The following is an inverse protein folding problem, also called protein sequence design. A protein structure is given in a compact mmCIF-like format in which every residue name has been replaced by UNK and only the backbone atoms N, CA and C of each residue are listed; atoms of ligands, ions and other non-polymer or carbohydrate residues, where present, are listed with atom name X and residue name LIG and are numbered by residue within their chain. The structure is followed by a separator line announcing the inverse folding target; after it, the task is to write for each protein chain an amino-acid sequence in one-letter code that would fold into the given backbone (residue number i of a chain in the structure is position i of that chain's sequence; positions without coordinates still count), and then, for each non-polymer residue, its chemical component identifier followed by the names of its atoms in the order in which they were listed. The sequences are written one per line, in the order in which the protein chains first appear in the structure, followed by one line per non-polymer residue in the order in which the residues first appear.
data_IF_878562314946
#
_entry.id   IF_878562314946
#
_cell.length_a   1.000
_cell.length_b   1.000
_cell.length_c   1.000
_cell.angle_alpha   90.00
_cell.angle_beta   90.00
_cell.angle_gamma   90.00
#
_symmetry.space_group_name_H-M   'P 1'
#
loop_
_entity.id
_entity.type
_entity.pdbx_description
1 polymer ?
#
# COMPACT_ATOMS: atom_id res chain seq x y z
N UNK A 1 -23.65 -59.26 16.82
CA UNK A 1 -22.80 -58.05 15.75
C UNK A 1 -22.66 -58.87 14.69
N UNK A 2 -23.54 -58.96 13.57
CA UNK A 2 -22.82 -59.69 11.94
C UNK A 2 -23.04 -59.07 10.84
N UNK A 3 -21.77 -58.06 10.82
CA UNK A 3 -20.97 -58.23 9.40
C UNK A 3 -21.86 -58.05 7.83
N UNK A 4 -21.67 -56.99 7.33
CA UNK A 4 -22.83 -56.29 6.05
C UNK A 4 -21.46 -55.93 4.73
N UNK A 5 -20.48 -57.18 5.17
CA UNK A 5 -19.51 -56.90 3.70
C UNK A 5 -19.62 -57.84 2.80
N UNK A 6 -20.63 -58.56 2.70
CA UNK A 6 -21.08 -59.59 1.30
C UNK A 6 -21.93 -59.37 0.81
N UNK A 7 -21.99 -57.83 -0.16
CA UNK A 7 -22.77 -57.39 -1.42
C UNK A 7 -21.12 -57.99 -2.45
N UNK A 8 -20.86 -58.19 -3.05
CA UNK A 8 -20.29 -58.68 -4.12
C UNK A 8 -21.20 -58.44 -5.52
N UNK A 9 -20.62 -57.14 -5.93
CA UNK A 9 -21.67 -57.18 -7.11
C UNK A 9 -20.85 -57.53 -8.60
N UNK A 10 -21.27 -58.62 -9.50
CA UNK A 10 -20.81 -59.40 -9.85
C UNK A 10 -21.02 -59.05 -11.52
N UNK A 11 -19.56 -58.42 -12.13
CA UNK A 11 -19.31 -58.16 -13.74
C UNK A 11 -18.59 -59.12 -13.93
N UNK A 12 -19.53 -60.09 -14.98
CA UNK A 12 -19.17 -61.12 -16.05
C UNK A 12 -18.67 -60.57 -17.25
N UNK A 13 -17.79 -60.37 -17.77
CA UNK A 13 -16.67 -61.01 -19.08
C UNK A 13 -15.38 -60.77 -19.49
N UNK A 14 -14.48 -61.58 -19.13
CA UNK A 14 -13.93 -62.01 -19.56
C UNK A 14 -13.00 -61.09 -20.67
N UNK A 15 -11.13 -61.36 -21.07
CA UNK A 15 -10.18 -62.06 -20.52
C UNK A 15 -8.90 -61.64 -21.01
N UNK A 16 -8.03 -62.02 -20.30
CA UNK A 16 -6.89 -62.28 -20.10
C UNK A 16 -5.67 -60.40 -20.25
N UNK A 17 -4.77 -60.41 -20.04
CA UNK A 17 -3.35 -61.04 -19.50
C UNK A 17 -2.57 -60.27 -18.51
N UNK A 18 -1.98 -61.23 -17.79
CA UNK A 18 -0.73 -60.89 -16.98
C UNK A 18 0.27 -59.72 -17.64
N UNK A 19 0.78 -58.68 -16.51
CA UNK A 19 1.94 -57.82 -16.60
C UNK A 19 2.19 -57.38 -15.37
N UNK A 20 3.31 -57.52 -14.64
CA UNK A 20 4.00 -56.97 -13.23
C UNK A 20 3.94 -55.67 -13.70
N UNK A 21 3.30 -54.62 -12.26
CA UNK A 21 4.78 -53.80 -11.91
C UNK A 21 4.01 -53.25 -10.78
N UNK A 22 4.90 -53.51 -9.16
CA UNK A 22 4.39 -52.48 -8.18
C UNK A 22 5.10 -51.32 -8.51
N UNK A 23 4.28 -50.08 -8.87
CA UNK A 23 4.80 -48.40 -8.60
C UNK A 23 3.46 -48.81 -6.82
N UNK A 24 4.61 -48.48 -6.27
CA UNK A 24 4.32 -48.04 -4.92
C UNK A 24 4.51 -46.30 -5.08
N UNK A 25 2.98 -45.87 -5.52
CA UNK A 25 2.55 -44.41 -6.28
C UNK A 25 2.80 -43.67 -4.83
N UNK A 26 3.81 -43.40 -3.85
CA UNK A 26 3.43 -42.82 -2.62
C UNK A 26 2.20 -41.40 -2.82
N UNK A 27 1.33 -41.75 -2.54
CA UNK A 27 0.41 -40.81 -2.53
C UNK A 27 0.55 -39.52 -1.62
N UNK A 28 1.61 -38.54 -2.30
CA UNK A 28 1.61 -37.36 -1.77
C UNK A 28 0.51 -37.17 -1.70
N UNK A 29 0.18 -36.83 0.13
CA UNK A 29 -1.11 -36.24 0.80
C UNK A 29 -0.40 -35.18 0.51
N UNK A 30 -1.76 -33.96 -0.11
CA UNK A 30 -1.11 -32.41 -0.36
C UNK A 30 -1.31 -31.60 1.16
N UNK A 31 -0.09 -30.70 1.67
CA UNK A 31 0.17 -30.30 2.45
C UNK A 31 -1.18 -29.63 2.93
N UNK A 32 -1.82 -29.74 3.90
CA UNK A 32 -2.90 -28.62 4.11
C UNK A 32 -2.46 -27.16 4.17
N UNK A 33 -2.38 -26.28 3.45
CA UNK A 33 -2.30 -24.58 3.28
C UNK A 33 -2.62 -24.05 3.78
N UNK A 34 -2.40 -24.21 5.30
CA UNK A 34 -2.81 -23.03 6.20
C UNK A 34 -2.70 -21.50 5.81
N UNK A 35 -4.00 -20.98 5.28
CA UNK A 35 -4.13 -19.71 5.00
C UNK A 35 -3.33 -19.06 6.42
N UNK A 36 -2.45 -18.06 6.60
CA UNK A 36 -2.10 -17.21 7.67
C UNK A 36 -2.96 -15.98 7.15
N UNK A 37 -3.89 -15.38 7.91
CA UNK A 37 -4.23 -14.47 8.15
C UNK A 37 -3.95 -13.09 9.05
N UNK A 38 -3.25 -11.95 8.02
CA UNK A 38 -3.40 -10.89 8.62
C UNK A 38 -3.54 -9.62 8.25
N UNK A 39 -3.95 -8.47 9.77
CA UNK A 39 -4.93 -7.73 9.51
C UNK A 39 -4.07 -6.69 10.15
N UNK A 40 -4.24 -5.32 9.18
CA UNK A 40 -3.50 -4.08 10.26
C UNK A 40 -4.84 -2.99 9.82
N UNK A 41 -4.90 -2.41 10.85
CA UNK A 41 -6.00 -1.19 10.60
C UNK A 41 -5.05 -0.06 11.28
N UNK A 42 -4.67 1.33 10.13
CA UNK A 42 -4.17 2.11 10.26
C UNK A 42 -5.43 3.33 10.56
N UNK A 43 -5.62 4.39 11.53
CA UNK A 43 -6.29 5.70 11.56
C UNK A 43 -5.30 7.10 11.53
N UNK A 44 -5.55 7.71 10.16
CA UNK A 44 -5.32 9.17 10.16
C UNK A 44 -6.54 9.67 10.40
N UNK A 45 -5.37 10.75 10.95
CA UNK A 45 -6.73 11.96 10.96
C UNK A 45 -5.78 13.48 10.91
N UNK A 46 -6.00 13.99 9.82
CA UNK A 46 -5.86 15.81 9.58
C UNK A 46 -6.49 16.84 10.46
N UNK A 47 -6.05 17.89 10.76
CA UNK A 47 -6.56 18.34 11.37
C UNK A 47 -5.86 19.50 10.64
N UNK A 48 -7.06 21.16 10.27
CA UNK A 48 -6.92 21.45 9.49
C UNK A 48 -7.17 22.97 10.09
N UNK A 49 -6.40 24.11 10.42
CA UNK A 49 -6.83 25.29 11.37
C UNK A 49 -7.33 26.11 9.77
N UNK A 50 -7.65 27.44 10.64
CA UNK A 50 -8.20 28.65 9.33
C UNK A 50 -6.79 29.13 8.41
N UNK A 51 -7.36 29.34 7.02
CA UNK A 51 -7.04 29.64 6.00
C UNK A 51 -6.13 31.05 6.13
N UNK A 52 -5.47 31.30 5.79
CA UNK A 52 -4.12 32.89 5.95
C UNK A 52 -4.72 33.22 4.65
N UNK A 53 -5.55 34.29 4.69
CA UNK A 53 -5.58 35.22 3.52
C UNK A 53 -4.19 35.76 3.01
N UNK A 54 -3.41 35.34 1.57
CA UNK A 54 -2.50 35.95 1.40
C UNK A 54 -2.91 36.98 0.09
N UNK A 55 -1.52 37.97 0.29
CA UNK A 55 -1.67 39.06 -1.19
C UNK A 55 -1.36 38.06 -2.44
N UNK A 56 -2.43 38.53 -3.64
CA UNK A 56 -1.87 37.75 -4.78
C UNK A 56 -0.86 37.85 -5.40
N UNK A 57 0.17 37.11 -5.88
CA UNK A 57 1.29 37.56 -6.56
C UNK A 57 2.34 36.80 -6.87
N UNK A 58 3.33 36.67 -7.96
CA UNK A 58 4.46 35.70 -8.18
C UNK A 58 5.16 35.33 -7.12
N UNK A 59 5.19 36.11 -5.94
CA UNK A 59 5.68 35.70 -4.54
C UNK A 59 4.90 34.94 -3.35
N UNK A 60 3.99 34.93 -4.25
CA UNK A 60 2.95 34.46 -2.54
C UNK A 60 3.14 32.92 -2.28
N UNK A 61 3.89 31.95 -3.18
CA UNK A 61 4.58 31.07 -3.37
C UNK A 61 5.74 30.71 -2.65
N UNK A 62 6.52 31.53 -2.58
CA UNK A 62 7.60 31.90 -2.24
C UNK A 62 7.59 32.10 -0.71
N UNK A 63 6.37 33.10 -0.14
CA UNK A 63 6.46 32.95 1.00
C UNK A 63 5.83 31.84 2.07
N UNK A 64 5.30 31.06 1.44
CA UNK A 64 4.59 29.55 2.32
C UNK A 64 5.63 29.18 3.37
N UNK A 65 6.94 28.82 2.70
CA UNK A 65 8.14 28.19 3.64
C UNK A 65 8.08 29.44 5.33
N UNK A 66 8.04 30.82 4.87
CA UNK A 66 8.43 31.62 5.98
C UNK A 66 7.37 31.44 7.08
N UNK A 67 5.94 30.86 6.67
CA UNK A 67 5.30 30.75 7.73
C UNK A 67 5.12 29.48 8.58
N UNK A 68 6.37 28.87 8.15
CA UNK A 68 7.18 27.86 9.32
C UNK A 68 7.89 27.91 9.84
N UNK A 69 8.50 29.25 10.07
CA UNK A 69 9.91 29.65 10.32
C UNK A 69 9.50 29.45 11.72
N UNK A 70 10.33 29.50 12.97
CA UNK A 70 10.46 29.23 14.22
C UNK A 70 9.50 28.13 14.95
N UNK A 71 8.49 27.49 14.39
CA UNK A 71 8.14 26.39 14.23
C UNK A 71 8.63 24.99 13.61
N UNK A 72 9.22 25.06 12.58
CA UNK A 72 9.83 23.92 12.13
C UNK A 72 10.84 23.42 12.82
N UNK A 73 11.25 22.11 13.03
CA UNK A 73 12.23 21.40 13.78
C UNK A 73 13.22 20.29 12.64
N UNK A 74 12.65 20.51 11.34
CA UNK A 74 13.22 19.86 10.21
C UNK A 74 13.67 21.39 9.08
N UNK A 75 14.57 20.91 8.35
CA UNK A 75 14.24 21.92 6.71
C UNK A 75 12.70 21.62 6.13
N UNK A 76 12.25 22.57 5.42
CA UNK A 76 10.78 22.79 5.29
C UNK A 76 10.86 22.85 3.61
N UNK A 77 10.50 21.66 3.11
CA UNK A 77 10.05 21.17 1.75
C UNK A 77 9.05 21.91 1.03
N UNK A 78 9.28 22.34 -0.30
CA UNK A 78 7.97 22.76 -0.91
C UNK A 78 7.73 21.49 -2.03
N UNK A 79 6.66 21.09 -2.02
CA UNK A 79 6.39 20.29 -3.23
C UNK A 79 5.25 20.96 -4.12
N UNK A 80 5.70 21.27 -5.56
CA UNK A 80 5.35 21.57 -6.52
C UNK A 80 4.12 20.83 -6.83
N UNK A 81 3.23 21.36 -7.68
CA UNK A 81 1.71 20.48 -8.05
C UNK A 81 2.59 19.71 -8.92
N UNK A 82 1.81 18.26 -8.86
CA UNK A 82 2.03 17.29 -9.89
C UNK A 82 1.79 17.71 -11.46
N UNK A 83 2.60 17.12 -12.32
CA UNK A 83 2.57 17.39 -13.70
C UNK A 83 1.18 16.36 -13.77
N UNK A 84 0.28 16.78 -15.14
CA UNK A 84 -0.85 16.26 -15.48
C UNK A 84 -0.83 14.40 -15.44
N UNK A 85 -0.19 14.49 -16.15
CA UNK A 85 0.94 13.02 -16.05
C UNK A 85 0.41 12.17 -14.93
N UNK A 86 0.27 12.47 -14.27
CA UNK A 86 0.70 12.21 -12.50
C UNK A 86 -0.67 12.60 -12.02
N UNK A 87 -1.46 13.58 -12.60
CA UNK A 87 -3.14 13.70 -12.10
C UNK A 87 -3.60 12.50 -11.50
N UNK A 88 -3.50 11.26 -11.67
CA UNK A 88 -4.41 10.07 -11.39
C UNK A 88 -3.36 9.06 -9.87
N UNK A 89 -2.13 9.66 -9.94
CA UNK A 89 -1.15 9.14 -9.18
C UNK A 89 -1.98 8.75 -7.20
N UNK A 90 -2.18 8.29 -6.53
CA UNK A 90 -3.07 7.78 -5.14
C UNK A 90 -2.19 6.47 -4.64
N UNK A 91 -2.21 6.72 -3.03
CA UNK A 91 -1.34 6.00 -2.27
C UNK A 91 -2.06 4.26 -2.18
N UNK A 92 -3.15 4.31 -3.43
CA UNK A 92 -4.03 3.02 -2.75
C UNK A 92 -3.62 1.61 -3.70
N UNK A 93 -3.16 0.71 -2.38
CA UNK A 93 -2.52 -0.51 -3.11
C UNK A 93 -3.55 -0.92 -4.04
N UNK A 94 -4.73 -0.78 -3.24
CA UNK A 94 -5.85 -1.81 -4.53
C UNK A 94 -5.72 -1.49 -6.09
N UNK A 95 -5.02 -0.45 -6.46
CA UNK A 95 -4.99 -0.07 -7.69
C UNK A 95 -3.58 0.13 -7.72
N UNK A 96 -3.06 -0.76 -8.37
CA UNK A 96 -1.03 -1.03 -8.27
C UNK A 96 -0.99 -0.06 -8.93
N UNK A 97 -1.18 0.77 -10.50
CA UNK A 97 -0.34 1.06 -11.46
C UNK A 97 -0.55 2.68 -11.22
N UNK A 98 -1.65 2.62 -10.23
CA UNK A 98 -2.32 4.35 -9.70
C UNK A 98 -0.77 4.49 -8.40
N UNK A 99 -0.82 3.12 -7.73
CA UNK A 99 0.17 3.66 -6.69
C UNK A 99 1.48 3.45 -7.48
N UNK A 100 1.83 2.53 -8.40
CA UNK A 100 2.94 2.97 -8.57
C UNK A 100 3.44 4.43 -9.47
N UNK A 101 2.60 4.89 -9.75
CA UNK A 101 2.37 6.51 -10.74
C UNK A 101 2.84 7.21 -9.30
N UNK A 102 2.16 6.98 -8.16
CA UNK A 102 2.72 7.69 -7.04
C UNK A 102 3.73 7.56 -6.23
N UNK A 103 4.48 6.71 -6.55
CA UNK A 103 5.59 5.89 -6.20
C UNK A 103 6.54 6.68 -7.10
N UNK A 104 6.20 6.82 -8.32
CA UNK A 104 6.92 7.19 -9.31
C UNK A 104 7.22 9.24 -8.68
N UNK A 105 6.28 9.55 -8.42
CA UNK A 105 5.85 10.74 -8.42
C UNK A 105 6.64 11.49 -6.72
N UNK A 106 6.78 10.36 -6.14
CA UNK A 106 7.08 11.28 -4.82
C UNK A 106 8.57 10.53 -4.71
N UNK A 107 8.97 9.83 -5.16
CA UNK A 107 10.23 8.69 -4.59
C UNK A 107 11.69 10.05 -4.28
N UNK A 108 11.32 11.08 -4.47
CA UNK A 108 13.19 11.51 -4.91
C UNK A 108 12.38 12.96 -3.22
N UNK A 109 11.36 13.28 -2.34
CA UNK A 109 10.80 14.07 -1.40
C UNK A 109 11.56 13.10 0.01
N UNK A 110 11.43 14.05 0.86
CA UNK A 110 12.12 13.78 2.11
C UNK A 110 11.16 12.42 2.26
N UNK A 111 11.85 11.98 3.58
CA UNK A 111 11.02 10.95 4.04
C UNK A 111 9.63 11.39 5.14
N UNK A 112 10.11 12.50 5.65
CA UNK A 112 8.51 13.72 6.04
C UNK A 112 7.61 13.47 4.95
N UNK A 113 7.96 14.08 4.21
CA UNK A 113 7.18 14.73 2.78
C UNK A 113 6.56 13.40 2.38
N UNK A 114 7.12 12.00 2.01
CA UNK A 114 6.80 11.57 1.68
C UNK A 114 5.14 10.31 2.55
N UNK A 115 6.11 10.44 3.86
CA UNK A 115 4.61 10.46 4.52
C UNK A 115 3.37 11.06 4.99
N UNK A 116 3.79 12.64 4.62
CA UNK A 116 2.70 13.46 4.94
C UNK A 116 2.05 13.26 3.82
N UNK A 117 2.73 13.38 2.90
CA UNK A 117 2.15 13.04 1.59
C UNK A 117 0.61 11.84 1.39
N UNK A 118 1.68 10.28 1.82
CA UNK A 118 0.70 9.23 2.23
C UNK A 118 -0.40 9.24 3.21
N UNK A 119 -0.17 10.01 3.87
CA UNK A 119 -1.04 10.34 4.81
C UNK A 119 -2.23 11.65 4.56
N UNK A 120 -2.21 12.84 4.04
CA UNK A 120 -3.09 13.27 3.88
C UNK A 120 -3.56 13.21 2.40
N UNK A 121 -3.33 12.62 1.13
CA UNK A 121 -4.09 12.19 0.26
C UNK A 121 -4.76 10.60 0.44
N UNK A 122 -4.22 10.11 1.36
CA UNK A 122 -5.27 8.95 1.74
C UNK A 122 -6.71 9.14 2.37
N UNK A 123 -6.68 10.52 3.57
CA UNK A 123 -7.46 11.50 3.34
C UNK A 123 -8.11 12.68 3.06
N UNK A 124 -7.87 12.82 1.92
CA UNK A 124 -8.58 13.90 0.62
C UNK A 124 -8.18 15.04 1.45
N UNK A 125 -7.30 15.31 1.84
CA UNK A 125 -6.94 16.72 2.59
C UNK A 125 -5.83 17.77 1.78
N UNK A 126 -5.37 16.65 1.05
CA UNK A 126 -4.43 17.83 0.10
C UNK A 126 -4.85 16.82 -1.55
N UNK A 127 -4.39 17.51 -2.68
CA UNK A 127 -4.56 17.13 -3.76
C UNK A 127 -3.27 18.04 -4.66
N UNK A 128 -2.36 17.22 -5.16
CA UNK A 128 -1.19 17.84 -5.31
C UNK A 128 -0.90 17.41 -7.27
N UNK A 129 -2.31 17.70 -7.86
CA UNK A 129 -2.93 17.98 -9.14
C UNK A 129 -3.05 18.92 -8.78
N UNK A 130 -3.45 19.68 -8.11
CA UNK A 130 -3.63 21.41 -8.12
C UNK A 130 -2.73 22.20 -6.72
N UNK A 131 -2.71 21.74 -5.84
CA UNK A 131 -2.01 22.00 -4.82
C UNK A 131 -0.52 22.27 -4.82
N UNK A 132 0.27 23.24 -4.45
CA UNK A 132 1.34 23.40 -3.85
C UNK A 132 1.02 22.88 -2.59
N UNK A 133 1.84 21.76 -1.74
CA UNK A 133 2.19 21.76 -0.71
C UNK A 133 3.71 21.61 0.26
N UNK A 134 3.72 22.50 1.50
CA UNK A 134 4.59 22.80 2.09
C UNK A 134 4.88 22.46 3.41
N UNK A 135 5.82 21.42 3.50
CA UNK A 135 5.85 20.06 4.53
C UNK A 135 7.31 20.56 5.58
N UNK A 136 7.16 20.25 7.34
CA UNK A 136 8.23 20.06 7.94
C UNK A 136 7.88 19.24 9.18
N UNK A 137 8.67 18.68 9.94
CA UNK A 137 8.55 17.86 11.55
C UNK A 137 8.55 19.32 12.02
N UNK A 138 7.15 19.03 12.52
CA UNK A 138 6.91 19.92 14.00
C UNK A 138 7.21 19.20 14.91
N UNK A 139 7.67 17.73 15.14
CA UNK A 139 7.51 16.90 16.28
C UNK A 139 7.67 16.01 16.04
N UNK A 140 8.78 15.04 16.98
CA UNK A 140 9.11 13.52 17.07
C UNK A 140 10.70 13.70 16.21
N UNK A 141 11.17 12.30 15.81
CA UNK A 141 12.22 12.25 15.30
C UNK A 141 11.88 11.14 13.68
N UNK A 142 12.93 11.24 12.62
CA UNK A 142 13.11 10.55 11.98
C UNK A 142 14.11 9.13 12.22
N UNK A 143 13.73 7.99 12.21
CA UNK A 143 14.84 6.81 11.96
C UNK A 143 15.44 6.65 11.73
N UNK A 144 16.90 6.16 11.74
CA UNK A 144 18.32 5.91 11.25
C UNK A 144 17.84 5.38 9.34
N UNK A 145 16.80 4.67 9.26
CA UNK A 145 15.73 4.07 7.99
C UNK A 145 14.88 4.85 7.36
N UNK A 146 15.30 6.08 7.97
CA UNK A 146 14.48 7.33 7.32
C UNK A 146 12.74 7.04 7.01
N UNK A 147 12.47 6.39 8.37
CA UNK A 147 10.82 6.68 8.73
C UNK A 147 10.75 7.51 9.58
N UNK A 148 9.41 8.11 9.59
CA UNK A 148 9.19 9.42 10.35
C UNK A 148 8.22 8.23 11.70
#
# INVERSE_FOLDING_TARGET
MPLDFLKRKKDDTASASAGKSTTSGTVLLPEEIVAQDFQLKLYYAGKTSEGVRMQTGPNATAELPSMLAGLAKSEVEVVDPLPIEFSQATPTIARPSEAMQWLNAHHLHSPITRHALVVLESIDAVDLAFDTFVCSLLDGEIDTSDYP
#
